data_IF_879517956065
#
_entry.id   IF_879517956065
#
_cell.length_a   1.000
_cell.length_b   1.000
_cell.length_c   1.000
_cell.angle_alpha   90.00
_cell.angle_beta   90.00
_cell.angle_gamma   90.00
#
_symmetry.space_group_name_H-M   'P 1'
#
loop_
_entity.id
_entity.type
_entity.pdbx_description
1 polymer ?
#
# COMPACT_ATOMS: atom_id res chain seq x y z
N UNK A 1 -0.24 21.25 56.01
CA UNK A 1 -0.05 20.51 54.81
C UNK A 1 0.28 21.36 53.45
N UNK A 2 1.85 21.43 53.61
CA UNK A 2 2.58 21.70 52.51
C UNK A 2 2.19 21.89 51.02
N UNK A 3 1.48 22.99 50.19
CA UNK A 3 0.95 22.93 49.30
C UNK A 3 1.76 22.10 47.71
N UNK A 4 2.81 22.42 48.40
CA UNK A 4 3.77 21.27 47.04
C UNK A 4 3.58 19.41 47.26
N UNK A 5 2.96 19.74 48.51
CA UNK A 5 2.51 18.13 49.05
C UNK A 5 1.01 17.86 48.30
N UNK A 6 0.09 18.99 48.58
CA UNK A 6 -0.78 19.10 48.13
C UNK A 6 -0.80 18.87 46.26
N UNK A 7 -0.33 19.65 45.31
CA UNK A 7 0.27 19.81 44.25
C UNK A 7 0.38 18.38 43.63
N UNK A 8 1.27 17.93 44.22
CA UNK A 8 1.70 16.50 44.10
C UNK A 8 0.95 15.16 43.92
N UNK A 9 0.21 15.31 45.24
CA UNK A 9 -0.65 14.52 45.29
C UNK A 9 -2.02 14.47 44.33
N UNK A 10 -2.46 15.80 43.80
CA UNK A 10 -3.15 16.31 42.70
C UNK A 10 -2.62 15.58 41.28
N UNK A 11 -1.74 15.77 41.18
CA UNK A 11 -0.71 15.40 39.89
C UNK A 11 -1.08 14.07 40.02
N UNK A 12 -0.54 13.40 40.96
CA UNK A 12 -0.61 11.99 40.86
C UNK A 12 -1.71 11.22 40.49
N UNK A 13 -2.97 11.97 41.23
CA UNK A 13 -4.22 11.51 41.14
C UNK A 13 -5.21 11.46 39.54
N UNK A 14 -4.72 12.78 39.09
CA UNK A 14 -4.46 13.11 37.94
C UNK A 14 -4.11 12.00 36.24
N UNK A 15 -2.79 11.78 36.55
CA UNK A 15 -2.23 10.32 36.63
C UNK A 15 -3.12 9.21 36.18
N UNK A 16 -3.75 8.10 37.26
CA UNK A 16 -3.85 7.46 37.57
C UNK A 16 -5.14 7.64 36.98
N UNK A 17 -6.52 8.62 36.82
CA UNK A 17 -7.51 9.18 36.00
C UNK A 17 -7.36 8.86 34.56
N UNK A 18 -5.93 9.27 34.17
CA UNK A 18 -6.10 9.27 32.91
C UNK A 18 -5.39 7.89 32.10
N UNK A 19 -4.94 6.70 33.07
CA UNK A 19 -4.47 5.25 32.98
C UNK A 19 -6.08 4.78 32.93
N UNK A 20 -7.22 4.82 33.74
CA UNK A 20 -8.62 4.31 33.35
C UNK A 20 -9.12 4.68 32.04
N UNK A 21 -8.94 6.08 31.85
CA UNK A 21 -9.78 6.22 30.81
C UNK A 21 -9.40 5.74 29.06
N UNK A 22 -8.05 4.86 29.29
CA UNK A 22 -8.42 3.04 28.10
C UNK A 22 -9.30 2.35 28.38
N UNK A 23 -10.47 3.00 28.57
CA UNK A 23 -12.03 1.95 28.48
C UNK A 23 -11.21 1.10 27.01
N UNK A 24 -11.85 -0.40 27.53
CA UNK A 24 -11.62 -1.60 26.89
C UNK A 24 -12.02 -1.40 25.40
N UNK A 25 -10.87 -1.34 24.69
CA UNK A 25 -11.00 -1.01 23.18
C UNK A 25 -11.69 -1.79 22.66
N UNK A 26 -13.35 -0.72 21.97
CA UNK A 26 -14.29 -1.53 21.68
C UNK A 26 -13.44 -2.29 19.87
N UNK A 27 -14.02 -3.71 19.95
CA UNK A 27 -13.61 -4.38 18.99
C UNK A 27 -13.70 -3.77 17.95
N UNK A 28 -12.72 -3.42 17.08
CA UNK A 28 -12.78 -2.33 15.80
C UNK A 28 -13.63 -2.84 15.05
N UNK A 29 -14.73 -2.44 14.65
CA UNK A 29 -15.53 -3.08 13.27
C UNK A 29 -15.13 -3.59 11.75
N UNK A 30 -13.68 -3.01 11.46
CA UNK A 30 -12.82 -2.92 10.53
C UNK A 30 -11.66 -3.45 11.05
N UNK A 31 -10.77 -4.24 9.83
CA UNK A 31 -9.41 -5.01 10.47
C UNK A 31 -8.69 -4.47 9.08
N UNK A 32 -7.37 -3.77 9.35
CA UNK A 32 -6.66 -3.44 8.20
C UNK A 32 -5.47 -4.54 7.99
N UNK A 33 -5.33 -5.50 6.87
CA UNK A 33 -4.20 -6.14 6.71
C UNK A 33 -3.05 -5.62 5.31
N UNK A 34 -1.77 -5.55 5.70
CA UNK A 34 -1.46 -5.39 4.21
C UNK A 34 -0.17 -6.56 3.82
N UNK A 35 -0.17 -6.50 2.86
CA UNK A 35 0.96 -7.53 2.01
C UNK A 35 1.80 -6.53 0.93
N UNK A 36 3.35 -7.53 1.16
CA UNK A 36 4.14 -6.56 0.65
C UNK A 36 4.66 -8.07 -0.18
N UNK A 37 5.20 -7.32 -1.45
CA UNK A 37 6.09 -8.91 -2.35
C UNK A 37 6.78 -8.11 -3.30
N UNK A 38 8.23 -8.49 -2.91
CA UNK A 38 9.72 -7.59 -3.94
C UNK A 38 10.19 -8.73 -4.71
N UNK A 39 10.13 -8.74 -6.18
CA UNK A 39 10.51 -9.56 -6.78
C UNK A 39 12.14 -8.26 -7.66
N UNK A 40 13.12 -9.34 -8.02
CA UNK A 40 14.17 -8.40 -8.64
C UNK A 40 14.46 -9.63 -10.09
N UNK A 41 13.66 -10.41 -10.39
CA UNK A 41 13.72 -11.56 -11.62
C UNK A 41 13.99 -10.89 -12.99
N UNK A 42 13.84 -9.67 -12.96
CA UNK A 42 13.84 -8.68 -14.42
C UNK A 42 15.26 -8.14 -14.21
N UNK A 43 15.96 -8.15 -13.21
CA UNK A 43 17.45 -7.80 -13.11
C UNK A 43 18.03 -8.58 -13.96
N UNK A 44 18.92 -8.03 -15.01
CA UNK A 44 20.39 -8.27 -15.64
C UNK A 44 21.70 -7.56 -15.51
N UNK A 45 22.43 -8.03 -16.58
CA UNK A 45 23.66 -7.50 -16.45
C UNK A 45 23.28 -5.90 -16.96
N UNK A 46 24.15 -4.72 -16.43
CA UNK A 46 23.61 -3.49 -16.66
C UNK A 46 22.39 -3.09 -16.30
N UNK A 47 21.97 -3.91 -15.41
CA UNK A 47 20.04 -3.76 -15.48
C UNK A 47 19.68 -4.24 -14.47
N UNK A 48 19.77 -3.47 -13.10
CA UNK A 48 19.01 -4.30 -11.82
C UNK A 48 17.12 -3.19 -11.80
N UNK A 49 16.06 -4.10 -11.57
CA UNK A 49 15.11 -3.94 -11.49
C UNK A 49 14.54 -4.58 -10.08
N UNK A 50 13.71 -3.59 -9.45
CA UNK A 50 12.88 -3.97 -8.06
C UNK A 50 11.53 -3.44 -8.18
N UNK A 51 10.96 -4.41 -8.01
CA UNK A 51 9.08 -4.59 -7.85
C UNK A 51 8.77 -5.03 -6.83
N UNK A 52 8.19 -3.69 -6.26
CA UNK A 52 7.58 -4.03 -4.48
C UNK A 52 6.11 -3.73 -5.04
N UNK A 53 5.52 -5.08 -5.14
CA UNK A 53 3.86 -4.80 -5.13
C UNK A 53 3.24 -4.92 -3.45
N UNK A 54 2.53 -3.76 -3.41
CA UNK A 54 2.05 -3.68 -1.90
C UNK A 54 0.34 -3.92 -2.50
N UNK A 55 -0.51 -4.83 -1.51
CA UNK A 55 -1.47 -4.92 -1.56
C UNK A 55 -2.21 -4.51 0.18
N UNK A 56 -2.98 -3.29 0.16
CA UNK A 56 -3.71 -2.81 1.27
C UNK A 56 -5.27 -4.09 1.34
N UNK A 57 -5.66 -4.11 2.46
CA UNK A 57 -7.16 -4.74 2.53
C UNK A 57 -7.61 -4.17 3.64
N UNK A 58 -9.06 -3.67 3.93
CA UNK A 58 -9.74 -3.92 4.85
C UNK A 58 -11.10 -4.63 4.62
N UNK A 59 -11.07 -5.24 5.97
CA UNK A 59 -12.60 -6.16 6.12
C UNK A 59 -13.62 -5.13 7.27
N UNK A 60 -14.77 -6.37 7.57
CA UNK A 60 -15.70 -6.09 8.22
C UNK A 60 -15.15 -6.63 9.11
N UNK A 61 -15.85 -6.27 10.11
CA UNK A 61 -16.07 -7.60 11.10
C UNK A 61 -16.58 -8.98 11.18
N UNK A 62 -17.01 -9.34 10.04
CA UNK A 62 -17.57 -10.91 9.57
C UNK A 62 -16.00 -11.19 8.82
N UNK A 63 -15.25 -10.40 8.20
CA UNK A 63 -14.00 -10.63 7.40
C UNK A 63 -14.60 -10.37 5.62
N UNK A 64 -15.24 -9.96 5.58
CA UNK A 64 -15.92 -9.10 3.95
C UNK A 64 -14.85 -8.26 3.84
N UNK A 65 -14.55 -8.67 3.01
CA UNK A 65 -13.72 -7.15 2.08
C UNK A 65 -14.25 -5.90 1.73
N UNK A 66 -14.22 -4.91 2.62
CA UNK A 66 -14.86 -3.33 1.85
C UNK A 66 -14.13 -2.56 1.82
N UNK A 67 -12.97 -2.72 1.71
CA UNK A 67 -12.09 -1.67 0.53
C UNK A 67 -10.24 -2.43 -0.15
N UNK A 68 -10.03 -2.41 -0.73
CA UNK A 68 -8.55 -2.88 -1.69
C UNK A 68 -7.86 -2.13 -1.96
N UNK A 69 -6.34 -2.01 -2.10
CA UNK A 69 -5.84 -1.03 -3.13
C UNK A 69 -4.39 -2.11 -3.05
N UNK A 70 -4.13 -1.62 -4.50
CA UNK A 70 -2.55 -2.58 -5.21
C UNK A 70 -2.13 -1.42 -5.69
N UNK A 71 -0.54 -1.64 -5.59
CA UNK A 71 0.41 -0.60 -6.30
C UNK A 71 1.73 -1.25 -6.10
N UNK A 72 1.87 -0.94 -7.29
CA UNK A 72 3.63 -1.41 -7.47
C UNK A 72 4.63 -0.51 -7.50
N UNK A 73 5.07 -0.15 -7.03
CA UNK A 73 7.02 0.32 -7.38
C UNK A 73 7.64 -0.24 -8.16
N UNK A 74 7.75 -0.40 -9.48
CA UNK A 74 8.44 -0.78 -10.30
C UNK A 74 9.55 0.20 -10.64
N UNK A 75 11.32 -0.13 -9.79
CA UNK A 75 11.97 0.76 -10.20
C UNK A 75 13.10 -0.08 -11.00
N UNK A 76 13.26 0.89 -11.80
CA UNK A 76 14.52 0.70 -12.75
C UNK A 76 15.65 1.43 -12.84
N UNK A 77 16.53 0.57 -12.65
CA UNK A 77 17.62 1.40 -12.74
C UNK A 77 19.18 0.99 -13.97
N UNK A 78 19.62 1.84 -14.96
CA UNK A 78 20.19 1.21 -15.90
C UNK A 78 21.69 1.55 -15.40
N UNK A 79 23.04 1.01 -15.92
CA UNK A 79 24.17 1.27 -16.61
C UNK A 79 24.67 1.18 -17.52
N UNK A 80 24.96 2.85 -17.90
CA UNK A 80 25.78 2.60 -19.01
C UNK A 80 27.43 3.32 -18.76
N UNK A 81 27.77 2.48 -19.24
CA UNK A 81 29.51 2.66 -19.77
C UNK A 81 30.12 2.67 -17.98
N UNK A 82 29.49 2.34 -16.76
CA UNK A 82 30.07 1.94 -15.55
C UNK A 82 29.24 3.07 -14.49
N UNK A 83 28.59 4.16 -15.36
CA UNK A 83 27.70 4.87 -14.91
C UNK A 83 26.12 4.39 -14.47
N UNK A 84 25.75 4.73 -13.04
CA UNK A 84 24.23 4.62 -12.99
C UNK A 84 23.64 6.08 -13.41
N UNK A 85 22.44 5.81 -13.89
CA UNK A 85 21.59 6.52 -14.42
C UNK A 85 20.56 7.03 -13.06
N UNK A 86 21.40 8.52 -12.32
CA UNK A 86 20.90 8.93 -11.06
C UNK A 86 19.23 9.28 -11.23
N UNK A 87 18.93 10.55 -12.37
CA UNK A 87 17.49 10.99 -12.61
C UNK A 87 16.36 10.27 -12.45
N UNK A 88 16.08 9.16 -12.70
CA UNK A 88 15.04 8.07 -12.67
C UNK A 88 14.11 8.97 -11.79
N UNK A 89 13.09 9.15 -11.86
CA UNK A 89 11.77 9.96 -11.30
C UNK A 89 11.11 8.44 -10.92
N UNK A 90 11.14 7.92 -9.72
CA UNK A 90 10.70 6.79 -9.12
C UNK A 90 9.21 6.63 -8.83
N UNK A 91 7.94 6.96 -9.93
CA UNK A 91 7.14 6.38 -9.90
C UNK A 91 6.01 5.16 -9.15
N UNK A 92 5.03 5.22 -8.87
CA UNK A 92 4.33 3.81 -8.65
C UNK A 92 3.88 3.68 -10.13
N UNK A 93 3.37 2.35 -10.51
CA UNK A 93 2.12 1.65 -11.60
C UNK A 93 1.02 2.79 -11.66
N UNK A 94 1.00 2.87 -10.38
CA UNK A 94 -0.78 4.13 -10.19
C UNK A 94 -0.39 5.46 -10.65
N UNK A 95 0.78 5.77 -10.17
CA UNK A 95 0.92 7.38 -10.18
C UNK A 95 1.39 7.64 -11.54
N UNK A 96 1.97 6.21 -12.33
CA UNK A 96 2.10 6.25 -14.13
C UNK A 96 1.13 6.51 -14.88
N UNK A 97 -0.26 5.66 -14.32
CA UNK A 97 -1.63 5.71 -15.00
C UNK A 97 -1.02 5.06 -16.49
N UNK A 98 -2.09 5.69 -17.11
CA UNK A 98 -1.54 5.96 -18.97
C UNK A 98 0.06 5.90 -19.25
N UNK A 99 0.99 6.48 -18.48
CA UNK A 99 2.49 6.88 -18.75
C UNK A 99 3.23 5.64 -18.40
N UNK A 100 2.33 4.63 -17.88
CA UNK A 100 3.01 2.99 -18.26
C UNK A 100 3.02 2.65 -19.19
N UNK A 101 2.26 2.64 -19.69
CA UNK A 101 1.98 2.20 -21.52
C UNK A 101 2.14 0.74 -22.06
N UNK A 102 1.25 0.03 -20.66
CA UNK A 102 1.00 -1.48 -20.91
C UNK A 102 -0.20 -1.36 -22.09
N UNK A 103 -1.03 -1.04 -21.90
CA UNK A 103 -2.45 -0.98 -23.05
C UNK A 103 -1.73 -0.46 -24.65
N UNK A 104 -0.14 -0.01 -24.72
CA UNK A 104 0.09 0.33 -26.06
C UNK A 104 1.24 -0.85 -26.31
N UNK A 105 1.81 -2.29 -25.60
CA UNK A 105 2.74 -2.76 -25.75
C UNK A 105 2.38 -4.24 -26.13
N UNK A 106 3.54 -4.98 -26.69
CA UNK A 106 2.90 -6.59 -26.90
C UNK A 106 2.21 -7.20 -25.36
N UNK A 107 2.55 -6.69 -24.36
CA UNK A 107 1.92 -8.04 -23.30
C UNK A 107 0.54 -7.38 -23.14
N UNK A 108 -0.16 -6.24 -24.00
CA UNK A 108 -1.26 -5.96 -23.74
C UNK A 108 -2.07 -7.28 -24.31
N UNK A 109 -3.19 -7.70 -23.56
CA UNK A 109 -4.14 -8.97 -24.55
C UNK A 109 -5.38 -8.30 -24.05
N UNK A 110 -6.27 -8.27 -24.93
CA UNK A 110 -7.71 -7.82 -24.96
C UNK A 110 -8.55 -9.08 -24.11
N UNK A 111 -8.29 -9.37 -22.78
CA UNK A 111 -8.84 -10.72 -21.70
C UNK A 111 -10.60 -10.58 -22.10
N UNK A 112 -10.72 -9.77 -22.21
CA UNK A 112 -12.38 -10.25 -22.07
C UNK A 112 -13.16 -10.17 -23.57
N UNK A 113 -12.41 -10.27 -24.47
CA UNK A 113 -12.83 -10.19 -26.01
C UNK A 113 -13.55 -8.55 -26.60
N UNK A 114 -13.58 -7.66 -25.79
CA UNK A 114 -14.41 -6.74 -25.88
C UNK A 114 -13.64 -5.67 -26.93
N UNK A 115 -12.43 -5.96 -27.33
CA UNK A 115 -11.54 -4.96 -28.12
C UNK A 115 -10.86 -3.58 -27.08
N UNK A 116 -11.03 -3.71 -26.14
CA UNK A 116 -10.08 -2.92 -25.15
C UNK A 116 -9.02 -3.89 -24.19
N UNK A 117 -8.11 -2.87 -24.81
CA UNK A 117 -6.68 -3.36 -23.76
C UNK A 117 -6.22 -1.85 -22.53
N UNK A 118 -6.31 -2.50 -21.44
CA UNK A 118 -6.17 -1.85 -20.35
C UNK A 118 -5.27 -1.62 -19.54
N UNK A 119 -4.80 -0.08 -19.29
CA UNK A 119 -3.39 -0.20 -18.45
C UNK A 119 -3.55 -0.45 -17.18
N UNK A 120 -2.46 -0.96 -17.00
CA UNK A 120 -1.84 -1.48 -15.10
C UNK A 120 -3.08 -0.87 -13.98
N UNK A 121 -2.98 0.37 -14.28
CA UNK A 121 -4.13 1.26 -12.93
C UNK A 121 -5.63 0.61 -13.41
N UNK A 122 -5.69 0.16 -14.39
CA UNK A 122 -7.45 0.58 -14.75
C UNK A 122 -7.73 -1.07 -14.57
N UNK A 123 -6.85 -2.01 -15.15
CA UNK A 123 -6.10 -3.54 -14.44
C UNK A 123 -6.69 -3.54 -12.74
N UNK A 124 -5.85 -3.18 -12.49
CA UNK A 124 -5.69 -3.06 -10.68
C UNK A 124 -7.21 -2.77 -10.06
N UNK A 125 -7.63 -1.58 -10.68
CA UNK A 125 -8.70 -0.99 -10.23
C UNK A 125 -9.66 -2.28 -10.30
N UNK A 126 -10.25 -2.60 -11.44
CA UNK A 126 -11.24 -3.91 -12.05
C UNK A 126 -10.99 -4.34 -10.80
N UNK A 127 -9.91 -5.42 -9.94
CA UNK A 127 -9.09 -6.45 -9.41
C UNK A 127 -9.88 -5.41 -8.07
N UNK A 128 -9.73 -4.45 -7.89
CA UNK A 128 -10.19 -4.15 -6.42
C UNK A 128 -11.64 -4.07 -5.85
N UNK A 129 -11.98 -3.41 -7.01
CA UNK A 129 -13.71 -3.81 -7.23
C UNK A 129 -14.34 -5.06 -7.26
N UNK A 130 -13.64 -6.23 -7.73
CA UNK A 130 -14.05 -7.27 -8.22
C UNK A 130 -13.97 -7.86 -6.63
N UNK A 131 -13.26 -7.68 -5.68
CA UNK A 131 -12.81 -8.19 -4.50
C UNK A 131 -13.63 -8.02 -3.62
N UNK A 132 -14.29 -6.31 -3.42
CA UNK A 132 -15.31 -5.81 -2.54
C UNK A 132 -16.33 -7.45 -2.32
N UNK A 133 -16.38 -7.04 -0.74
CA UNK A 133 -17.83 -7.95 -0.20
C UNK A 133 -17.16 -9.66 -0.86
N UNK A 134 -15.64 -10.21 -0.90
CA UNK A 134 -15.40 -11.32 -0.98
C UNK A 134 -14.72 -11.74 0.53
N UNK A 135 -14.75 -12.50 0.57
CA UNK A 135 -14.18 -13.51 2.70
C UNK A 135 -12.97 -14.08 2.09
#
# INVERSE_FOLDING_TARGET
MNIKKILAVVLSLCMLTALVACGGAKEADYKLGMGVVVNMDSSADEKAQVDATVAAVVTDKDGKIVSCRIDVAQNKMTVTDGEVDTEAAFKTKMELGSDYGMAGNQYSTDNNGDGKVLEWDEQAKAFEEYVIGKT
#
